data_IF_757722535768
#
_entry.id   IF_757722535768
#
_cell.length_a   1.000
_cell.length_b   1.000
_cell.length_c   1.000
_cell.angle_alpha   90.00
_cell.angle_beta   90.00
_cell.angle_gamma   90.00
#
_symmetry.space_group_name_H-M   'P 1'
#
loop_
_entity.id
_entity.type
_entity.pdbx_description
1 polymer ?
#
# COMPACT_ATOMS: atom_id res chain seq x y z
N UNK A 1 -24.30 -6.10 -4.37
CA UNK A 1 -24.23 -4.33 -4.02
C UNK A 1 -22.89 -4.78 -3.26
N UNK A 2 -22.01 -3.52 -3.85
CA UNK A 2 -20.58 -3.67 -2.72
C UNK A 2 -20.57 -3.64 -1.74
N UNK A 3 -20.26 -4.01 -0.51
CA UNK A 3 -20.82 -3.81 1.08
C UNK A 3 -19.42 -2.05 1.21
N UNK A 4 -19.60 -1.19 2.18
CA UNK A 4 -18.68 -0.11 2.18
C UNK A 4 -17.34 -0.59 3.02
N UNK A 5 -17.10 -2.49 3.45
CA UNK A 5 -16.06 -2.09 3.91
C UNK A 5 -14.78 -2.79 3.04
N UNK A 6 -15.59 -3.16 1.52
CA UNK A 6 -14.89 -3.22 0.65
C UNK A 6 -13.76 -2.48 -0.03
N UNK A 7 -14.08 -0.98 0.59
CA UNK A 7 -12.76 -0.04 0.17
C UNK A 7 -12.33 0.57 1.22
N UNK A 8 -11.13 1.06 0.58
CA UNK A 8 -9.72 1.91 1.56
C UNK A 8 -10.60 2.90 2.44
N UNK A 9 -10.40 3.23 3.49
CA UNK A 9 -10.45 4.74 4.29
C UNK A 9 -9.77 5.50 3.53
N UNK A 10 -10.26 6.62 4.35
CA UNK A 10 -9.16 7.63 3.62
C UNK A 10 -7.99 7.82 4.31
N UNK A 11 -7.47 7.50 5.61
CA UNK A 11 -6.00 7.48 5.95
C UNK A 11 -5.32 5.81 5.77
N UNK A 12 -6.38 4.85 4.84
CA UNK A 12 -5.63 3.94 4.11
C UNK A 12 -5.09 4.31 2.38
N UNK A 13 -5.57 5.37 2.21
CA UNK A 13 -5.61 5.78 0.86
C UNK A 13 -4.39 6.75 0.88
N UNK A 14 -3.94 7.35 1.74
CA UNK A 14 -3.10 8.76 1.78
C UNK A 14 -2.08 7.57 2.28
N UNK A 15 -2.10 6.83 3.42
CA UNK A 15 -0.70 6.00 3.64
C UNK A 15 -0.37 5.04 2.19
N UNK A 16 -0.67 4.48 0.90
CA UNK A 16 -0.65 3.94 -0.19
C UNK A 16 0.02 5.24 -0.80
N UNK A 17 -0.72 6.52 -0.85
CA UNK A 17 -0.11 7.55 -1.50
C UNK A 17 1.65 8.09 -1.20
N UNK A 18 1.57 8.41 0.22
CA UNK A 18 2.55 8.76 0.47
C UNK A 18 3.95 7.75 0.06
N UNK A 19 3.30 6.44 0.24
CA UNK A 19 4.83 5.44 0.22
C UNK A 19 5.10 5.64 -1.35
N UNK A 20 4.16 5.85 -2.32
CA UNK A 20 4.23 6.46 -3.42
C UNK A 20 5.13 7.41 -3.97
N UNK A 21 4.82 8.12 -2.99
CA UNK A 21 6.01 9.42 -2.79
C UNK A 21 7.29 9.65 -2.38
N UNK A 22 7.65 8.56 -1.37
CA UNK A 22 8.65 8.01 -1.11
C UNK A 22 9.74 7.35 -2.22
N UNK A 23 9.14 6.13 -2.85
CA UNK A 23 9.57 5.80 -4.11
C UNK A 23 10.13 6.69 -4.74
N UNK A 24 9.31 7.76 -5.37
CA UNK A 24 9.22 9.14 -6.10
C UNK A 24 10.59 9.97 -5.75
N UNK A 25 10.58 9.81 -4.40
CA UNK A 25 12.27 10.85 -4.16
C UNK A 25 12.82 9.91 -3.76
N UNK A 26 12.77 8.49 -3.92
CA UNK A 26 14.11 7.65 -3.80
C UNK A 26 14.63 7.62 -5.04
N UNK A 27 13.95 7.64 -5.87
CA UNK A 27 14.83 7.85 -7.55
C UNK A 27 15.31 9.56 -7.90
N UNK A 28 15.29 9.81 -7.01
CA UNK A 28 15.58 11.41 -7.52
C UNK A 28 17.23 11.25 -6.48
N UNK A 29 17.64 10.29 -5.57
CA UNK A 29 18.85 10.55 -5.24
C UNK A 29 19.82 9.64 -6.34
N UNK A 30 21.03 9.87 -5.84
CA UNK A 30 22.48 9.27 -6.52
C UNK A 30 22.35 7.98 -6.27
N UNK A 31 22.50 7.07 -7.70
CA UNK A 31 22.73 5.81 -7.71
C UNK A 31 24.19 5.34 -7.12
N UNK A 32 24.08 4.98 -5.45
CA UNK A 32 25.20 4.38 -4.97
C UNK A 32 25.39 3.07 -4.71
N UNK A 33 24.32 1.71 -5.36
CA UNK A 33 24.54 0.84 -5.88
C UNK A 33 23.36 -0.09 -6.40
N UNK A 34 23.85 -0.79 -7.72
CA UNK A 34 23.02 -1.23 -8.70
C UNK A 34 21.81 -2.09 -8.02
N UNK A 35 21.62 -2.59 -7.07
CA UNK A 35 20.43 -3.04 -6.39
C UNK A 35 19.78 -2.38 -5.70
N UNK A 36 19.89 -1.16 -5.18
CA UNK A 36 19.19 -0.72 -4.17
C UNK A 36 17.62 -0.23 -4.68
N UNK A 37 17.41 0.21 -6.31
CA UNK A 37 16.26 0.74 -6.90
C UNK A 37 15.29 -1.04 -6.98
N UNK A 38 15.91 -1.75 -7.05
CA UNK A 38 15.17 -3.11 -6.99
C UNK A 38 14.51 -2.99 -5.70
N UNK A 39 15.33 -3.50 -4.68
CA UNK A 39 14.98 -3.72 -2.98
C UNK A 39 14.63 -2.85 -2.83
N UNK A 40 14.28 -1.30 -3.14
CA UNK A 40 13.50 -0.28 -2.39
C UNK A 40 12.75 -0.49 -3.04
N UNK A 41 12.09 -0.66 -4.35
CA UNK A 41 10.81 -1.08 -5.09
C UNK A 41 10.23 -1.99 -4.64
N UNK A 42 10.76 -3.04 -4.09
CA UNK A 42 10.05 -4.85 -3.34
C UNK A 42 9.53 -3.77 -2.06
N UNK A 43 10.46 -3.23 -1.49
CA UNK A 43 10.16 -2.66 0.07
C UNK A 43 8.71 -2.47 -0.28
N UNK A 44 8.64 -0.91 -1.00
CA UNK A 44 7.29 -0.04 -1.74
C UNK A 44 6.17 -1.10 -1.65
N UNK A 45 6.38 -2.07 -2.85
CA UNK A 45 5.23 -2.91 -2.78
C UNK A 45 5.01 -3.95 -1.62
N UNK A 46 5.66 -3.93 -0.86
CA UNK A 46 5.42 -5.29 0.62
C UNK A 46 4.27 -4.19 1.46
N UNK A 47 4.68 -2.70 1.57
CA UNK A 47 4.16 -1.72 2.01
C UNK A 47 2.75 -1.73 1.42
N UNK A 48 2.46 -1.25 0.35
CA UNK A 48 1.24 -1.16 -0.20
C UNK A 48 0.90 -2.21 -0.28
N UNK A 49 1.35 -3.47 -0.79
CA UNK A 49 0.27 -4.79 -0.26
C UNK A 49 -0.29 -4.77 1.20
N UNK A 50 0.58 -4.76 2.18
CA UNK A 50 -0.21 -5.07 3.37
C UNK A 50 -1.83 -3.68 4.15
N UNK A 51 -1.12 -2.33 2.98
CA UNK A 51 -2.53 -1.84 2.83
C UNK A 51 -3.78 -2.00 2.61
N UNK A 52 -3.07 -2.47 1.44
CA UNK A 52 -4.75 -2.45 0.11
C UNK A 52 -5.08 -3.92 0.49
N UNK A 53 -4.28 -5.26 1.03
CA UNK A 53 -4.96 -6.57 2.23
C UNK A 53 -5.73 -5.69 3.01
N UNK A 54 -6.04 -4.91 3.76
CA UNK A 54 -6.81 -4.37 4.37
C UNK A 54 -8.20 -4.37 4.65
N UNK A 55 -8.86 -4.10 3.71
CA UNK A 55 -10.43 -3.80 3.25
C UNK A 55 -10.75 -5.55 3.30
N UNK A 56 -9.87 -6.32 2.21
CA UNK A 56 -10.64 -8.04 2.03
C UNK A 56 -10.00 -8.40 3.55
N UNK A 57 -8.75 -8.08 4.36
CA UNK A 57 -9.69 -8.46 5.92
C UNK A 57 -10.53 -8.09 6.23
N UNK A 58 -11.09 -6.94 6.27
CA UNK A 58 -12.32 -6.36 6.91
C UNK A 58 -13.57 -6.87 6.34
N UNK A 59 -13.56 -7.20 5.03
CA UNK A 59 -15.08 -7.84 4.71
C UNK A 59 -15.01 -9.56 5.35
N UNK A 60 -13.75 -10.12 5.57
CA UNK A 60 -13.35 -11.38 5.94
C UNK A 60 -13.81 -11.45 7.44
N UNK A 61 -13.82 -10.55 8.26
CA UNK A 61 -13.41 -10.63 9.52
C UNK A 61 -14.80 -9.43 10.35
N UNK A 62 -15.67 -8.96 9.25
CA UNK A 62 -16.92 -8.15 9.68
C UNK A 62 -17.87 -8.66 8.53
N UNK A 63 -17.72 -10.07 8.37
CA UNK A 63 -19.16 -10.33 7.00
C UNK A 63 -20.17 -9.86 7.77
N UNK A 64 -20.96 -9.07 6.57
CA UNK A 64 -22.09 -8.50 6.92
C UNK A 64 -23.12 -9.36 7.61
N UNK A 65 -23.43 -9.17 8.91
CA UNK A 65 -25.01 -9.95 9.53
C UNK A 65 -26.23 -9.97 8.24
N UNK A 66 -26.22 -11.58 8.21
CA UNK A 66 -27.10 -11.92 7.14
C UNK A 66 -28.23 -11.38 8.63
#
# INVERSE_FOLDING_TARGET
MMSGDERLTDEEHALVTMIGEVWNAFLKLPEEHVRDRAEFCNKVHDLQYMILGRPARRAINHPAQQ
#
